data_IF_480818650872
#
_entry.id   IF_480818650872
#
_cell.length_a   1.000
_cell.length_b   1.000
_cell.length_c   1.000
_cell.angle_alpha   90.00
_cell.angle_beta   90.00
_cell.angle_gamma   90.00
#
_symmetry.space_group_name_H-M   'P 1'
#
loop_
_entity.id
_entity.type
_entity.pdbx_description
1 polymer ?
#
# COMPACT_ATOMS: atom_id res chain seq x y z
N UNK A 1 31.28 0.96 12.63
CA UNK A 1 30.29 -0.43 11.79
C UNK A 1 28.95 0.14 13.32
N UNK A 2 28.10 0.81 12.63
CA UNK A 2 26.35 1.65 13.62
C UNK A 2 25.11 0.67 12.80
N UNK A 3 25.40 -1.10 13.27
CA UNK A 3 24.20 -1.25 13.12
C UNK A 3 23.13 -1.21 14.29
N UNK A 4 22.59 0.02 14.13
CA UNK A 4 21.74 0.33 15.19
C UNK A 4 20.50 -0.65 15.10
N UNK A 5 20.25 -1.46 15.96
CA UNK A 5 19.25 -2.77 15.89
C UNK A 5 18.21 -1.60 15.86
N UNK A 6 16.95 -1.86 15.22
CA UNK A 6 15.47 -1.14 15.61
C UNK A 6 14.70 -2.84 15.45
N UNK A 7 14.34 -3.27 16.69
CA UNK A 7 13.77 -4.31 17.18
C UNK A 7 12.46 -2.95 17.82
N UNK A 8 11.06 -2.43 16.43
CA UNK A 8 10.10 -1.84 16.64
C UNK A 8 9.29 -2.29 15.89
N UNK A 9 8.55 -2.93 16.58
CA UNK A 9 7.40 -3.81 15.61
C UNK A 9 6.82 -2.39 15.06
N UNK A 10 6.69 -2.82 13.86
CA UNK A 10 6.80 -1.06 12.85
C UNK A 10 5.33 -0.86 12.98
N UNK A 11 5.49 0.60 12.95
CA UNK A 11 3.67 1.13 12.26
C UNK A 11 3.25 0.72 11.06
N UNK A 12 4.43 0.27 10.00
CA UNK A 12 4.10 -0.17 9.01
C UNK A 12 2.84 -1.13 8.93
N UNK A 13 2.92 -1.93 9.76
CA UNK A 13 2.10 -3.40 9.95
C UNK A 13 0.60 -3.01 10.36
N UNK A 14 0.08 -2.19 11.36
CA UNK A 14 -0.50 -1.86 12.00
C UNK A 14 -1.58 -0.91 10.76
N UNK A 15 -0.85 0.04 9.72
CA UNK A 15 -1.27 0.76 8.83
C UNK A 15 -1.63 0.05 7.29
N UNK A 16 -1.13 -1.22 7.29
CA UNK A 16 -1.14 -2.14 6.19
C UNK A 16 -1.87 -2.53 6.38
N UNK A 17 -2.55 -2.99 7.79
CA UNK A 17 -3.45 -4.08 8.21
C UNK A 17 -5.12 -2.90 7.72
N UNK A 18 -4.86 -2.21 8.27
CA UNK A 18 -6.02 -0.81 8.29
C UNK A 18 -5.93 -0.53 6.77
N UNK A 19 -5.31 -0.28 5.58
CA UNK A 19 -5.36 -0.19 4.33
C UNK A 19 -5.67 -1.62 3.87
N UNK A 20 -5.51 -2.52 4.15
CA UNK A 20 -5.98 -3.95 3.55
C UNK A 20 -7.95 -4.17 4.20
N UNK A 21 -7.82 -3.59 5.43
CA UNK A 21 -9.22 -3.64 5.60
C UNK A 21 -10.42 -2.96 4.24
N UNK A 22 -9.90 -1.54 4.53
CA UNK A 22 -10.67 -0.41 3.63
C UNK A 22 -10.61 -0.72 2.23
N UNK A 23 -9.54 -1.76 1.97
CA UNK A 23 -9.28 -1.45 -0.06
C UNK A 23 -9.09 -3.27 0.00
N UNK A 24 -10.29 -4.09 0.31
CA UNK A 24 -10.17 -5.44 0.09
C UNK A 24 -9.36 -6.05 -1.39
N UNK A 25 -9.55 -5.06 -2.15
CA UNK A 25 -9.29 -5.39 -3.88
C UNK A 25 -8.18 -5.38 -3.99
N UNK A 26 -7.37 -4.84 -2.84
CA UNK A 26 -5.94 -3.97 -3.41
C UNK A 26 -4.86 -4.96 -2.60
N UNK A 27 -4.13 -5.59 -3.17
CA UNK A 27 -2.95 -6.37 -2.32
C UNK A 27 -1.83 -5.16 -1.56
N UNK A 28 -1.49 -4.81 -0.48
CA UNK A 28 -1.32 -3.85 0.18
C UNK A 28 -0.17 -4.08 0.81
N UNK A 29 1.35 -3.54 -0.32
CA UNK A 29 2.81 -3.79 0.30
C UNK A 29 3.34 -2.64 0.74
N UNK A 30 4.47 -2.93 1.90
CA UNK A 30 5.72 -2.11 2.17
C UNK A 30 6.60 -2.82 2.46
N UNK A 31 7.88 -1.97 1.93
CA UNK A 31 9.31 -2.46 2.32
C UNK A 31 9.71 -1.54 3.75
N UNK A 32 10.97 -2.73 3.86
CA UNK A 32 12.00 -2.23 5.23
C UNK A 32 12.08 -0.70 4.96
N UNK A 33 12.49 -0.20 3.96
CA UNK A 33 12.54 1.21 3.72
C UNK A 33 11.62 2.23 3.82
N UNK A 34 10.14 1.58 4.12
CA UNK A 34 9.71 2.31 4.25
C UNK A 34 8.62 2.84 2.89
N UNK A 35 8.84 2.26 1.96
CA UNK A 35 8.12 2.64 0.61
C UNK A 35 6.67 1.85 0.55
N UNK A 36 5.54 2.24 -0.08
CA UNK A 36 4.28 1.70 0.19
C UNK A 36 3.97 1.20 -1.80
N UNK A 37 2.79 0.49 -1.52
CA UNK A 37 2.64 -0.08 -3.03
C UNK A 37 0.98 -0.68 -2.72
N UNK A 38 0.39 -0.08 -3.75
CA UNK A 38 -1.00 -0.96 -3.67
C UNK A 38 -0.82 -1.67 -5.33
N UNK A 39 -1.44 -2.95 -5.20
CA UNK A 39 -1.68 -3.41 -6.83
C UNK A 39 -2.94 -4.38 -6.57
N UNK A 40 -4.00 -3.81 -7.80
CA UNK A 40 -5.39 -4.84 -7.96
C UNK A 40 -5.20 -6.03 -7.88
N UNK A 41 -5.66 -6.88 -7.28
CA UNK A 41 -5.66 -8.26 -7.59
C UNK A 41 -7.20 -8.76 -6.74
N UNK A 42 -7.60 -9.74 -8.35
CA UNK A 42 -7.55 -9.58 -9.47
C UNK A 42 -7.91 -8.58 -10.10
N UNK A 43 -6.85 -8.21 -11.10
CA UNK A 43 -6.52 -7.08 -12.11
C UNK A 43 -8.38 -7.45 -13.26
N UNK A 44 -9.11 -6.83 -13.26
CA UNK A 44 -9.64 -6.89 -14.19
C UNK A 44 -9.92 -6.54 -15.44
N UNK A 45 -9.99 -7.60 -16.80
CA UNK A 45 -10.11 -7.30 -17.87
C UNK A 45 -9.98 -5.95 -18.78
N UNK A 46 -10.85 -4.97 -17.68
CA UNK A 46 -11.48 -3.44 -18.26
C UNK A 46 -9.98 -2.76 -17.58
N UNK A 47 -9.88 -2.73 -16.43
CA UNK A 47 -8.11 -2.03 -16.25
C UNK A 47 -7.28 -2.73 -16.45
N UNK A 48 -6.78 -3.59 -17.54
CA UNK A 48 -5.46 -3.88 -18.14
C UNK A 48 -4.55 -2.73 -18.17
N UNK A 49 -5.48 -1.51 -18.48
CA UNK A 49 -4.60 -0.11 -19.26
C UNK A 49 -4.36 0.80 -18.34
N UNK A 50 -4.82 0.51 -17.51
CA UNK A 50 -5.33 1.90 -16.02
C UNK A 50 -4.26 1.55 -15.10
N UNK A 51 -4.14 2.34 -14.64
CA UNK A 51 -3.23 2.15 -12.91
C UNK A 51 -3.69 1.11 -12.41
N UNK A 52 -3.07 0.11 -12.36
CA UNK A 52 -3.48 -0.74 -11.64
C UNK A 52 -2.36 -1.36 -10.48
N UNK A 53 -1.31 -0.51 -10.63
CA UNK A 53 -0.26 -0.84 -9.78
C UNK A 53 -0.07 1.31 -8.89
N UNK A 54 -0.24 0.77 -8.17
CA UNK A 54 0.26 2.46 -7.53
C UNK A 54 1.10 2.11 -5.87
N UNK A 55 2.01 3.99 -6.53
CA UNK A 55 3.46 3.73 -5.19
C UNK A 55 3.11 4.96 -4.33
N UNK A 56 3.84 4.90 -3.36
CA UNK A 56 3.94 6.03 -2.04
C UNK A 56 4.81 5.94 -1.67
N UNK A 57 5.13 7.39 -0.64
CA UNK A 57 6.64 7.28 0.22
C UNK A 57 5.83 6.70 1.86
N UNK A 58 4.41 6.88 1.93
CA UNK A 58 3.91 7.08 2.95
C UNK A 58 2.42 6.45 2.95
N UNK A 59 2.02 5.81 4.30
CA UNK A 59 0.81 4.88 4.14
C UNK A 59 -0.51 5.80 3.79
N UNK A 60 -0.68 6.95 4.34
CA UNK A 60 -1.30 7.99 4.22
C UNK A 60 -1.46 8.64 2.91
N UNK A 61 -0.36 8.96 1.83
CA UNK A 61 -0.20 9.31 0.72
C UNK A 61 -0.93 8.06 -0.37
N UNK A 62 -0.83 6.65 0.52
CA UNK A 62 -1.14 5.31 -0.54
C UNK A 62 -2.69 5.42 -0.14
N UNK A 63 -2.97 5.32 1.00
CA UNK A 63 -4.51 6.02 1.08
C UNK A 63 -5.20 7.42 0.49
N UNK A 64 -4.71 8.07 0.28
CA UNK A 64 -5.54 9.08 -0.83
C UNK A 64 -5.43 8.76 -2.08
N UNK A 65 -4.56 8.19 -2.31
CA UNK A 65 -4.44 7.99 -4.12
C UNK A 65 -5.54 6.21 -4.31
N UNK A 66 -5.51 5.94 -3.18
CA UNK A 66 -6.70 3.99 -3.35
C UNK A 66 -8.16 5.08 -3.42
N UNK A 67 -8.55 6.20 -2.17
CA UNK A 67 -9.28 6.78 -2.57
C UNK A 67 -10.14 7.32 -3.66
N UNK A 68 -9.05 7.97 -4.20
CA UNK A 68 -9.17 8.65 -5.67
C UNK A 68 -9.69 7.26 -6.45
N UNK A 69 -8.96 6.34 -7.14
CA UNK A 69 -9.44 5.26 -7.53
C UNK A 69 -10.41 4.81 -7.41
N UNK A 70 -11.13 4.45 -6.11
CA UNK A 70 -12.26 3.94 -5.99
C UNK A 70 -13.87 4.87 -5.80
N UNK A 71 -13.33 6.22 -6.22
CA UNK A 71 -14.40 7.27 -6.29
C UNK A 71 -15.51 6.54 -7.38
N UNK A 72 -17.06 6.84 -7.31
CA UNK A 72 -17.94 6.04 -7.67
C UNK A 72 -17.54 7.11 -9.02
#
# INVERSE_FOLDING_TARGET
MTTTSHARTVPNEEAKAELKGEFPGWNIICSTDGRWWAQLFPVPRELFNEPNLIDADTAAELRAKLIELVKP
#
